data_IF_474823395419
#
_entry.id   IF_474823395419
#
_cell.length_a   1.000
_cell.length_b   1.000
_cell.length_c   1.000
_cell.angle_alpha   90.00
_cell.angle_beta   90.00
_cell.angle_gamma   90.00
#
_symmetry.space_group_name_H-M   'P 1'
#
loop_
_entity.id
_entity.type
_entity.pdbx_description
1 polymer ?
#
# COMPACT_ATOMS: atom_id res chain seq x y z
N UNK A 1 13.86 0.85 -14.65
CA UNK A 1 12.78 0.16 -15.09
C UNK A 1 12.17 0.58 -16.46
N UNK A 2 11.60 0.22 -17.43
CA UNK A 2 11.11 0.11 -18.85
C UNK A 2 9.64 -0.05 -18.89
N UNK A 3 9.04 0.46 -19.52
CA UNK A 3 7.63 1.08 -19.40
C UNK A 3 7.18 0.60 -21.01
N UNK A 4 6.07 -0.43 -20.78
CA UNK A 4 5.26 -1.20 -21.87
C UNK A 4 4.62 0.28 -22.49
N UNK A 5 3.40 -0.61 -23.74
CA UNK A 5 2.44 0.40 -24.13
C UNK A 5 1.42 0.73 -22.96
N UNK A 6 1.10 2.12 -23.58
CA UNK A 6 -0.24 1.72 -22.62
C UNK A 6 -1.64 1.69 -22.83
N UNK A 7 -2.36 1.20 -21.90
CA UNK A 7 -3.58 -0.05 -21.82
C UNK A 7 -4.02 0.92 -20.96
N UNK A 8 -6.03 1.05 -21.43
CA UNK A 8 -7.00 1.48 -20.73
C UNK A 8 -7.24 0.38 -19.86
N UNK A 9 -7.23 0.45 -18.79
CA UNK A 9 -7.75 -0.25 -17.92
C UNK A 9 -9.03 -0.06 -16.54
N UNK A 10 -10.29 -0.74 -16.74
CA UNK A 10 -11.60 -0.16 -16.04
C UNK A 10 -10.74 -0.63 -14.58
N UNK A 11 -10.67 -0.10 -13.53
CA UNK A 11 -10.47 -0.22 -12.14
C UNK A 11 -11.38 0.22 -11.06
N UNK A 12 -11.23 -0.01 -10.13
CA UNK A 12 -12.52 0.05 -8.52
C UNK A 12 -12.56 1.62 -8.73
N UNK A 13 -11.58 2.64 -9.21
CA UNK A 13 -11.40 3.66 -8.67
C UNK A 13 -11.82 4.76 -10.02
N UNK A 14 -12.29 3.51 -11.53
CA UNK A 14 -12.73 4.27 -12.55
C UNK A 14 -11.62 3.91 -13.99
N UNK A 15 -11.87 4.75 -15.15
CA UNK A 15 -11.01 4.24 -16.07
C UNK A 15 -9.46 5.07 -15.60
N UNK A 16 -8.64 4.02 -16.43
CA UNK A 16 -7.35 3.99 -15.64
C UNK A 16 -6.28 4.12 -17.17
N UNK A 17 -5.93 4.92 -17.85
CA UNK A 17 -4.02 4.72 -18.69
C UNK A 17 -3.17 4.00 -17.69
N UNK A 18 -2.97 2.70 -17.57
CA UNK A 18 -1.85 2.68 -16.75
C UNK A 18 -0.36 1.59 -18.25
N UNK A 19 0.44 1.75 -17.66
CA UNK A 19 1.73 1.07 -18.49
C UNK A 19 2.32 -0.03 -17.51
N UNK A 20 2.33 -1.29 -17.66
CA UNK A 20 2.88 -2.67 -17.47
C UNK A 20 5.22 -2.14 -17.53
N UNK A 21 5.24 -1.98 -16.14
CA UNK A 21 6.97 -2.00 -16.19
C UNK A 21 7.31 -3.30 -15.83
N UNK A 22 8.43 -3.24 -16.56
CA UNK A 22 9.81 -4.30 -16.28
C UNK A 22 11.12 -4.17 -15.98
N UNK A 23 11.65 -4.96 -15.60
CA UNK A 23 12.94 -4.99 -14.77
C UNK A 23 14.04 -4.62 -15.69
N UNK A 24 14.59 -3.28 -16.02
CA UNK A 24 15.71 -3.64 -17.53
C UNK A 24 16.66 -4.58 -17.25
N UNK A 25 17.03 -5.27 -16.06
CA UNK A 25 17.65 -6.49 -16.20
C UNK A 25 17.64 -8.05 -16.33
N UNK A 26 16.34 -8.59 -16.15
CA UNK A 26 15.93 -9.69 -15.82
C UNK A 26 14.63 -9.82 -16.89
N UNK A 27 14.11 -8.51 -16.66
CA UNK A 27 12.75 -8.13 -17.94
C UNK A 27 11.27 -9.13 -17.86
N UNK A 28 11.53 -9.17 -16.18
CA UNK A 28 10.25 -9.33 -15.53
C UNK A 28 9.38 -8.36 -15.79
N UNK A 29 7.68 -8.79 -15.21
CA UNK A 29 7.15 -7.58 -15.39
C UNK A 29 6.92 -7.67 -13.53
N UNK A 30 7.19 -6.54 -12.96
CA UNK A 30 7.13 -6.21 -11.68
C UNK A 30 6.41 -5.31 -11.26
N UNK A 31 5.54 -4.68 -11.85
CA UNK A 31 4.21 -4.28 -11.78
C UNK A 31 3.10 -3.03 -12.75
N UNK A 32 2.70 -1.89 -12.39
CA UNK A 32 2.74 -1.24 -13.48
C UNK A 32 2.44 0.18 -13.22
N UNK A 33 2.79 1.41 -13.61
CA UNK A 33 2.00 2.95 -13.52
C UNK A 33 1.00 3.20 -14.28
N UNK A 34 0.37 4.31 -13.50
CA UNK A 34 -0.70 5.43 -13.96
C UNK A 34 0.15 5.92 -14.74
N UNK A 35 -0.74 6.34 -16.08
CA UNK A 35 -0.50 7.11 -17.01
C UNK A 35 -1.04 8.03 -17.05
N UNK A 36 -2.40 7.97 -17.01
CA UNK A 36 -3.52 9.03 -16.65
C UNK A 36 -4.52 8.60 -16.13
N UNK A 37 -4.90 9.44 -15.52
CA UNK A 37 -6.95 8.87 -14.82
C UNK A 37 -7.62 9.97 -15.32
N UNK A 38 -8.94 9.21 -15.83
CA UNK A 38 -9.76 10.12 -16.76
C UNK A 38 -10.60 10.93 -15.39
N UNK A 39 -10.81 10.79 -14.51
CA UNK A 39 -11.07 11.50 -13.01
C UNK A 39 -10.20 12.17 -12.66
N UNK A 40 -10.73 13.74 -12.24
CA UNK A 40 -9.91 14.89 -11.47
C UNK A 40 -9.64 14.28 -9.98
N UNK A 41 -10.61 13.94 -9.35
CA UNK A 41 -10.42 12.78 -8.33
C UNK A 41 -9.20 11.88 -8.07
N UNK A 42 -8.61 11.11 -9.23
CA UNK A 42 -7.74 10.14 -9.53
C UNK A 42 -6.32 10.60 -9.75
N UNK A 43 -6.63 11.64 -10.12
CA UNK A 43 -5.29 12.51 -10.81
C UNK A 43 -4.10 12.57 -9.79
N UNK A 44 -4.47 12.13 -8.52
CA UNK A 44 -2.88 12.34 -7.77
C UNK A 44 -2.17 10.94 -8.20
N UNK A 45 -2.89 10.16 -8.59
CA UNK A 45 -2.43 8.85 -9.00
C UNK A 45 -1.55 8.51 -10.27
N UNK A 46 -1.69 9.69 -11.64
CA UNK A 46 -0.66 9.90 -12.21
C UNK A 46 1.10 9.91 -11.83
N UNK A 47 1.67 9.42 -12.80
CA UNK A 47 3.02 8.88 -12.33
C UNK A 47 3.51 7.89 -10.82
N UNK A 48 2.41 7.37 -10.49
CA UNK A 48 2.72 6.81 -9.45
C UNK A 48 2.97 5.61 -10.06
N UNK A 49 3.51 4.52 -9.00
CA UNK A 49 3.71 2.95 -9.48
C UNK A 49 3.28 2.35 -8.52
N UNK A 50 2.87 1.23 -8.88
CA UNK A 50 2.51 -0.22 -8.17
C UNK A 50 2.97 -1.54 -8.58
N UNK A 51 3.98 -1.83 -7.25
CA UNK A 51 4.66 -2.63 -7.66
C UNK A 51 4.74 -4.16 -6.54
N UNK A 52 4.30 -5.22 -7.39
CA UNK A 52 4.37 -6.42 -6.06
C UNK A 52 6.07 -6.63 -5.81
N UNK A 53 5.57 -7.03 -4.12
CA UNK A 53 6.57 -7.01 -3.56
C UNK A 53 7.53 -8.49 -3.54
N UNK A 54 6.75 -9.48 -4.06
CA UNK A 54 7.09 -10.59 -4.38
C UNK A 54 8.39 -10.58 -5.83
N UNK A 55 8.19 -9.76 -6.56
CA UNK A 55 9.23 -9.47 -7.67
C UNK A 55 10.28 -8.49 -7.23
N UNK A 56 10.41 -7.90 -6.09
CA UNK A 56 11.51 -6.79 -5.07
C UNK A 56 12.11 -7.87 -4.41
N UNK A 57 13.65 -7.77 -4.77
CA UNK A 57 14.99 -8.37 -3.58
C UNK A 57 15.12 -7.37 -3.51
N UNK A 58 15.14 -6.90 -1.90
CA UNK A 58 15.37 -5.51 -1.49
C UNK A 58 16.49 -6.19 -0.09
N UNK A 59 17.83 -5.56 -0.83
CA UNK A 59 19.20 -5.48 0.41
C UNK A 59 18.79 -4.83 1.29
N UNK A 60 19.19 -4.62 2.66
CA UNK A 60 19.06 -4.11 3.77
C UNK A 60 19.38 -2.60 3.82
N UNK A 61 20.38 -2.09 3.05
CA UNK A 61 21.22 -1.15 2.49
C UNK A 61 20.24 -0.05 1.74
N UNK A 62 19.59 1.02 2.50
CA UNK A 62 18.89 1.97 1.89
C UNK A 62 17.94 3.05 2.89
N UNK A 63 17.85 3.82 3.64
CA UNK A 63 16.61 4.72 4.13
C UNK A 63 16.38 5.45 2.72
N UNK A 64 15.11 4.67 2.20
CA UNK A 64 14.32 5.38 0.97
C UNK A 64 13.49 6.67 1.33
N UNK A 65 14.01 7.42 1.26
CA UNK A 65 13.18 8.55 1.20
C UNK A 65 11.58 8.56 0.44
N UNK A 66 10.91 8.30 0.97
CA UNK A 66 9.13 8.36 0.80
C UNK A 66 9.04 9.35 0.53
N UNK A 67 8.84 10.07 -0.72
CA UNK A 67 7.92 11.02 -0.83
C UNK A 67 6.28 11.19 -0.71
N UNK A 68 5.95 12.14 0.53
CA UNK A 68 4.92 11.92 1.29
C UNK A 68 3.30 11.59 0.09
N UNK A 69 2.45 10.44 0.55
CA UNK A 69 1.38 10.42 -0.27
C UNK A 69 0.61 11.70 -0.91
N UNK A 70 0.08 11.95 -1.76
CA UNK A 70 -0.37 12.69 -2.12
C UNK A 70 -1.98 12.81 -1.95
N UNK A 71 -2.32 14.31 -1.12
CA UNK A 71 -3.39 14.23 -0.59
C UNK A 71 -3.50 13.82 0.97
N UNK A 72 -2.07 13.55 1.54
CA UNK A 72 -2.19 13.38 3.12
C UNK A 72 -1.88 14.30 4.12
N UNK A 73 -2.81 14.66 5.35
CA UNK A 73 -2.05 15.66 5.95
C UNK A 73 -0.74 15.49 6.43
N UNK A 74 -0.24 16.31 6.48
CA UNK A 74 1.79 15.62 7.18
C UNK A 74 1.49 15.84 8.71
N UNK A 75 0.38 15.71 9.25
CA UNK A 75 0.90 15.62 10.82
C UNK A 75 0.46 14.09 11.26
N UNK A 76 0.50 12.70 10.53
CA UNK A 76 0.03 11.80 11.05
C UNK A 76 1.48 10.63 10.26
N UNK A 77 2.48 11.40 10.16
CA UNK A 77 3.50 10.48 9.48
C UNK A 77 4.52 10.17 10.26
N UNK A 78 4.54 10.29 11.23
CA UNK A 78 5.39 10.03 12.47
C UNK A 78 4.93 9.42 13.30
N UNK A 79 5.50 7.81 13.09
CA UNK A 79 4.56 6.59 13.61
C UNK A 79 3.35 5.94 13.05
N UNK A 80 3.47 5.04 12.05
CA UNK A 80 3.20 3.65 12.22
C UNK A 80 3.74 2.88 11.05
N UNK A 81 4.22 2.08 10.73
CA UNK A 81 5.14 1.00 10.14
C UNK A 81 3.66 0.71 9.23
N UNK A 82 3.28 0.44 8.33
CA UNK A 82 2.48 -0.69 7.81
C UNK A 82 1.46 -1.67 7.89
N UNK A 83 0.41 -1.05 7.91
CA UNK A 83 -0.94 -2.04 8.02
C UNK A 83 -1.87 -2.05 6.74
N UNK A 84 -1.15 -2.71 6.07
CA UNK A 84 -2.51 -2.50 4.41
C UNK A 84 -3.50 -3.87 5.50
N UNK A 85 -4.86 -3.56 5.39
CA UNK A 85 -5.44 -4.71 5.96
C UNK A 85 -5.38 -5.65 6.24
N UNK A 86 -5.72 -6.35 7.32
CA UNK A 86 -5.68 -7.31 7.73
C UNK A 86 -7.08 -7.88 8.27
N UNK A 87 -7.88 -8.39 7.72
CA UNK A 87 -8.78 -9.01 7.99
C UNK A 87 -8.95 -9.99 8.32
N UNK A 88 -9.07 -9.81 10.04
CA UNK A 88 -9.23 -10.90 10.99
C UNK A 88 -10.49 -10.91 11.56
N UNK A 89 -11.35 -11.39 11.18
CA UNK A 89 -12.56 -11.98 11.43
C UNK A 89 -12.38 -12.96 12.74
N UNK A 90 -12.85 -13.30 13.76
CA UNK A 90 -13.64 -14.07 14.94
C UNK A 90 -12.33 -14.21 15.69
N UNK A 91 -12.21 -13.55 17.16
CA UNK A 91 -12.27 -14.28 18.44
C UNK A 91 -13.09 -13.54 19.20
N UNK A 92 -13.92 -13.82 19.46
CA UNK A 92 -14.26 -14.65 21.26
C UNK A 92 -14.47 -13.37 22.06
N UNK A 93 -15.16 -12.32 22.66
CA UNK A 93 -15.37 -12.14 23.65
C UNK A 93 -14.16 -13.17 25.08
N UNK A 94 -14.11 -13.00 25.48
CA UNK A 94 -13.50 -13.12 27.16
C UNK A 94 -12.79 -12.60 28.19
N UNK A 95 -13.60 -11.64 29.01
CA UNK A 95 -13.22 -11.03 30.03
C UNK A 95 -12.52 -11.89 31.04
N UNK A 96 -11.15 -11.47 31.67
CA UNK A 96 -10.90 -12.26 32.99
C UNK A 96 -11.34 -11.56 33.66
N UNK A 97 -11.75 -12.87 34.89
CA UNK A 97 -12.35 -12.68 36.22
C UNK A 97 -12.13 -11.80 37.18
N UNK A 98 -13.17 -11.00 38.12
CA UNK A 98 -12.24 -10.91 39.07
C UNK A 98 -11.68 -11.33 40.06
N UNK A 99 -10.75 -11.16 40.99
CA UNK A 99 -11.09 -11.95 42.05
C UNK A 99 -11.43 -11.38 43.19
N UNK A 100 -12.38 -12.28 43.61
CA UNK A 100 -13.11 -12.23 45.11
C UNK A 100 -12.08 -13.02 46.10
N UNK A 101 -11.86 -12.02 47.45
CA UNK A 101 -11.45 -12.61 48.91
C UNK A 101 -11.18 -11.82 49.35
N UNK A 102 -11.31 -11.30 50.67
CA UNK A 102 -12.35 -11.72 51.93
C UNK A 102 -11.95 -11.00 52.82
N UNK A 103 -12.30 -10.49 53.35
CA UNK A 103 -13.24 -10.16 55.19
C UNK A 103 -12.05 -9.73 55.90
N UNK A 104 -11.81 -8.99 57.21
CA UNK A 104 -11.74 -9.23 58.07
C UNK A 104 -10.63 -8.07 59.39
N UNK A 105 -10.98 -7.22 59.56
CA UNK A 105 -11.44 -7.07 61.48
C UNK A 105 -11.64 -5.51 61.49
#
# INVERSE_FOLDING_TARGET
VEAGPAENRLLITGMHSVRDIYCRRCRSMVGWTYERAYESSQRYKEGKFIVEKINLHLEESGRYDVQEPAGERGDRWRRRSMSWGSNRSLDVQQSPRTPRAREGR
#
